data_IF_965520012649
#
_entry.id   IF_965520012649
#
_cell.length_a   1.000
_cell.length_b   1.000
_cell.length_c   1.000
_cell.angle_alpha   90.00
_cell.angle_beta   90.00
_cell.angle_gamma   90.00
#
_symmetry.space_group_name_H-M   'P 1'
#
loop_
_entity.id
_entity.type
_entity.pdbx_description
1 polymer ?
#
# COMPACT_ATOMS: atom_id res chain seq x y z
N UNK A 1 -1.06 27.15 20.31
CA UNK A 1 -0.22 27.14 19.75
C UNK A 1 1.00 26.23 19.15
N UNK A 2 1.73 25.80 19.75
CA UNK A 2 2.80 24.78 19.06
C UNK A 2 2.42 24.15 17.94
N UNK A 3 0.97 23.66 17.22
CA UNK A 3 0.46 23.10 16.05
C UNK A 3 0.57 24.33 15.12
N UNK A 4 -0.16 25.53 15.18
CA UNK A 4 -0.30 26.08 14.18
C UNK A 4 1.66 26.71 13.71
N UNK A 5 2.49 26.65 14.52
CA UNK A 5 3.76 27.01 14.10
C UNK A 5 4.52 26.18 13.61
N UNK A 6 4.37 24.80 13.48
CA UNK A 6 4.57 23.27 13.31
C UNK A 6 3.65 23.26 11.41
N UNK A 7 2.83 23.85 11.60
CA UNK A 7 1.89 24.01 10.51
C UNK A 7 2.80 25.35 9.32
N UNK A 8 3.29 26.37 10.27
CA UNK A 8 3.99 27.23 9.46
C UNK A 8 5.31 27.09 9.36
N UNK A 9 5.60 26.31 9.61
CA UNK A 9 7.23 25.38 9.11
C UNK A 9 7.34 24.92 8.58
N UNK A 10 6.17 23.53 8.12
CA UNK A 10 5.74 23.23 7.22
C UNK A 10 5.59 23.50 5.72
N UNK A 11 4.94 24.85 5.91
CA UNK A 11 4.10 25.77 4.99
C UNK A 11 5.76 26.44 4.55
N UNK A 12 6.44 27.24 4.87
CA UNK A 12 8.28 27.78 4.76
C UNK A 12 9.04 26.42 4.45
N UNK A 13 9.21 25.52 4.57
CA UNK A 13 9.44 24.31 4.01
C UNK A 13 9.16 24.39 2.61
N UNK A 14 7.79 24.22 2.56
CA UNK A 14 7.24 23.79 1.47
C UNK A 14 7.74 25.00 0.16
N UNK A 15 8.01 26.43 1.00
CA UNK A 15 7.91 27.81 0.19
C UNK A 15 9.57 27.40 -0.65
N UNK A 16 10.83 26.91 0.41
CA UNK A 16 12.06 26.68 -0.32
C UNK A 16 12.09 25.54 -1.31
N UNK A 17 11.30 25.08 -1.55
CA UNK A 17 11.52 24.09 -2.87
C UNK A 17 10.81 23.92 -4.17
N UNK A 18 10.40 25.61 -4.39
CA UNK A 18 10.13 26.29 -5.36
C UNK A 18 11.18 26.74 -6.20
N UNK A 19 12.17 26.66 -5.80
CA UNK A 19 13.29 27.42 -6.22
C UNK A 19 14.51 26.68 -6.67
N UNK A 20 13.97 25.10 -6.86
CA UNK A 20 15.21 24.19 -6.88
C UNK A 20 15.16 23.55 -8.51
N UNK A 21 14.06 23.65 -9.36
CA UNK A 21 13.64 23.63 -10.51
C UNK A 21 15.28 22.90 -11.61
N UNK A 22 16.25 23.84 -11.42
CA UNK A 22 17.66 23.58 -11.99
C UNK A 22 18.23 22.79 -11.75
N UNK A 23 18.27 21.65 -10.43
CA UNK A 23 19.20 21.02 -9.40
C UNK A 23 19.59 19.79 -10.51
N UNK A 24 20.94 19.45 -10.43
CA UNK A 24 20.87 18.26 -11.15
C UNK A 24 20.63 16.70 -10.75
N UNK A 25 19.83 17.01 -9.61
CA UNK A 25 18.74 16.29 -9.28
C UNK A 25 17.43 16.41 -9.78
N UNK A 26 16.91 17.58 -10.24
CA UNK A 26 15.75 17.72 -11.12
C UNK A 26 15.76 17.05 -12.61
N UNK A 27 17.38 17.22 -13.12
CA UNK A 27 17.35 16.48 -14.30
C UNK A 27 17.59 14.91 -14.23
N UNK A 28 18.16 14.71 -13.07
CA UNK A 28 18.04 13.10 -12.83
C UNK A 28 16.94 12.65 -13.08
N UNK A 29 15.98 12.94 -12.08
CA UNK A 29 14.31 12.44 -12.17
C UNK A 29 13.59 12.76 -13.19
N UNK A 30 13.83 13.84 -14.24
CA UNK A 30 13.30 13.37 -15.75
C UNK A 30 12.97 12.14 -16.02
N UNK A 31 12.57 11.72 -15.97
CA UNK A 31 11.89 10.37 -17.54
C UNK A 31 13.08 10.85 -18.52
N UNK A 32 13.88 9.65 -19.15
CA UNK A 32 13.92 9.94 -20.08
C UNK A 32 13.45 9.36 -21.60
N UNK A 33 13.78 10.50 -22.49
CA UNK A 33 12.92 10.24 -23.38
C UNK A 33 13.05 9.52 -24.55
N UNK A 34 13.97 8.59 -24.07
CA UNK A 34 14.17 7.46 -25.31
C UNK A 34 15.01 6.28 -24.19
N UNK A 35 14.90 5.19 -24.33
CA UNK A 35 15.14 4.27 -23.68
C UNK A 35 16.95 4.70 -23.46
N UNK A 36 17.55 4.35 -22.04
CA UNK A 36 18.30 4.89 -21.55
C UNK A 36 18.78 3.34 -20.87
N UNK A 37 19.80 2.31 -21.46
CA UNK A 37 20.25 1.49 -21.04
C UNK A 37 20.82 1.34 -19.42
N UNK A 38 21.33 2.28 -19.37
CA UNK A 38 21.97 2.18 -17.92
C UNK A 38 21.13 2.45 -17.10
N UNK A 39 19.79 3.39 -17.08
CA UNK A 39 19.20 3.69 -16.14
C UNK A 39 18.49 2.44 -16.44
N UNK A 40 17.75 1.95 -17.45
CA UNK A 40 17.03 0.55 -17.32
C UNK A 40 17.51 -0.34 -16.78
N UNK A 41 19.16 -1.31 -16.49
CA UNK A 41 19.83 -2.25 -16.19
C UNK A 41 19.48 -1.68 -14.42
N UNK A 42 20.40 -0.12 -14.07
CA UNK A 42 20.06 -0.35 -12.89
C UNK A 42 18.91 -0.14 -12.36
N UNK A 43 17.47 0.13 -12.84
CA UNK A 43 16.28 -0.42 -12.27
C UNK A 43 16.47 -1.42 -11.99
N UNK A 44 16.64 -2.54 -13.06
CA UNK A 44 16.11 -3.88 -13.37
C UNK A 44 17.22 -4.34 -12.70
N UNK A 45 18.53 -4.21 -12.01
CA UNK A 45 19.21 -4.66 -10.81
C UNK A 45 18.74 -4.33 -9.57
N UNK A 46 18.49 -2.94 -9.07
CA UNK A 46 17.92 -3.06 -8.03
C UNK A 46 16.92 -3.18 -7.49
N UNK A 47 15.73 -3.37 -8.53
CA UNK A 47 14.76 -3.97 -7.89
C UNK A 47 14.31 -5.54 -8.09
N UNK A 48 15.31 -6.36 -8.38
CA UNK A 48 15.19 -7.85 -8.37
C UNK A 48 16.40 -8.15 -7.26
N UNK A 49 17.19 -7.46 -6.92
CA UNK A 49 18.36 -7.12 -5.71
C UNK A 49 17.39 -6.57 -4.93
N UNK A 50 16.51 -5.86 -4.52
CA UNK A 50 15.32 -5.67 -3.28
C UNK A 50 14.46 -6.82 -3.41
N UNK A 51 13.93 -7.44 -4.38
CA UNK A 51 13.18 -8.41 -4.13
C UNK A 51 13.96 -9.73 -3.31
N UNK A 52 14.85 -9.84 -4.32
CA UNK A 52 16.13 -11.48 -3.47
C UNK A 52 16.17 -11.00 -1.53
N UNK A 53 16.63 -9.91 -1.27
CA UNK A 53 17.25 -9.80 -0.68
C UNK A 53 16.02 -9.45 0.47
N UNK A 54 14.73 -9.36 0.53
CA UNK A 54 13.34 -9.17 0.69
C UNK A 54 13.28 -10.50 1.17
N UNK A 55 13.06 -11.41 0.00
CA UNK A 55 12.69 -12.60 0.59
C UNK A 55 13.72 -13.64 1.38
N UNK A 56 15.11 -13.17 1.41
CA UNK A 56 16.13 -13.71 2.40
C UNK A 56 15.46 -13.20 3.70
N UNK A 57 15.18 -11.29 3.62
CA UNK A 57 14.98 -11.25 5.12
C UNK A 57 13.58 -11.90 5.57
N UNK A 58 12.76 -11.91 4.55
CA UNK A 58 11.15 -12.40 5.13
C UNK A 58 11.67 -14.12 5.69
N UNK A 59 12.60 -14.66 5.03
CA UNK A 59 12.70 -16.15 5.11
C UNK A 59 13.24 -16.04 6.90
N UNK A 60 14.42 -15.04 6.96
CA UNK A 60 15.07 -15.16 8.53
C UNK A 60 14.17 -14.62 9.53
N UNK A 61 13.12 -13.29 9.25
CA UNK A 61 12.46 -12.71 10.03
C UNK A 61 11.25 -13.48 10.08
N UNK A 62 10.58 -14.39 9.47
CA UNK A 62 9.19 -15.14 9.33
C UNK A 62 9.37 -16.31 9.67
N UNK A 63 10.36 -17.06 8.82
CA UNK A 63 9.74 -18.21 8.21
C UNK A 63 11.06 -19.56 9.70
N UNK A 64 11.80 -18.41 10.01
CA UNK A 64 13.18 -19.45 10.45
C UNK A 64 13.16 -19.91 11.82
N UNK A 65 12.50 -19.62 12.51
CA UNK A 65 12.19 -20.46 13.58
C UNK A 65 10.43 -20.72 13.72
N UNK A 66 10.16 -21.59 12.94
CA UNK A 66 8.86 -22.52 12.56
C UNK A 66 9.38 -23.64 11.74
N UNK A 67 8.62 -24.92 11.91
CA UNK A 67 9.39 -26.09 11.18
C UNK A 67 8.75 -26.19 9.87
N UNK A 68 9.44 -26.90 9.01
CA UNK A 68 8.85 -27.25 7.77
C UNK A 68 8.44 -28.31 7.15
N UNK A 69 7.27 -28.46 6.64
CA UNK A 69 6.03 -28.90 6.12
C UNK A 69 6.47 -29.36 4.87
N UNK A 70 5.73 -30.32 4.35
CA UNK A 70 5.67 -30.75 2.79
C UNK A 70 4.64 -29.65 2.21
N UNK A 71 4.75 -29.23 0.93
CA UNK A 71 3.61 -28.39 0.77
C UNK A 71 2.00 -28.25 0.94
N UNK A 72 1.30 -27.79 1.33
CA UNK A 72 0.06 -27.68 1.45
C UNK A 72 -0.68 -26.04 1.81
N UNK A 73 -1.78 -26.47 1.19
CA UNK A 73 -2.89 -25.02 1.43
C UNK A 73 -3.62 -25.05 2.17
N UNK A 74 -4.21 -23.90 2.43
CA UNK A 74 -5.36 -23.57 3.29
C UNK A 74 -6.00 -22.99 3.11
N UNK A 75 -7.28 -23.07 3.61
CA UNK A 75 -8.45 -21.71 3.62
C UNK A 75 -8.30 -20.95 4.60
N UNK A 76 -8.35 -19.72 4.44
CA UNK A 76 -8.32 -18.37 5.45
C UNK A 76 -8.83 -17.48 4.79
N UNK A 77 -9.70 -17.48 4.53
CA UNK A 77 -10.60 -16.48 3.46
C UNK A 77 -11.28 -15.51 4.53
N UNK A 78 -11.38 -16.41 5.71
CA UNK A 78 -12.29 -14.84 6.71
C UNK A 78 -11.23 -14.96 7.90
N UNK A 79 -9.92 -15.43 7.93
CA UNK A 79 -8.89 -14.72 8.82
C UNK A 79 -8.65 -13.36 8.77
N UNK A 80 -8.17 -12.76 10.03
CA UNK A 80 -7.90 -11.24 10.23
C UNK A 80 -9.00 -10.45 9.60
N UNK A 81 -10.38 -10.87 9.44
CA UNK A 81 -11.30 -9.95 8.74
C UNK A 81 -11.49 -9.53 7.62
N UNK A 82 -10.47 -10.87 6.72
CA UNK A 82 -10.14 -10.21 4.99
C UNK A 82 -9.18 -9.17 5.27
N UNK A 83 -8.60 -8.03 6.58
CA UNK A 83 -7.36 -7.50 6.19
C UNK A 83 -6.22 -7.74 5.93
N UNK A 84 -6.09 -9.24 5.54
CA UNK A 84 -4.76 -9.39 5.30
C UNK A 84 -4.98 -9.74 3.62
N UNK A 85 -5.83 -9.89 3.36
CA UNK A 85 -6.37 -9.88 1.36
C UNK A 85 -6.19 -8.83 1.15
N UNK A 86 -6.52 -7.52 1.53
CA UNK A 86 -6.72 -6.13 1.60
C UNK A 86 -5.30 -5.56 1.28
N UNK A 87 -4.19 -6.25 2.16
CA UNK A 87 -3.29 -6.05 2.51
C UNK A 87 -2.32 -7.03 1.09
N UNK A 88 -2.67 -7.77 0.55
CA UNK A 88 -1.89 -8.33 -0.46
C UNK A 88 -2.32 -7.80 -1.68
N UNK A 89 -3.71 -7.17 -2.15
CA UNK A 89 -4.00 -6.35 -3.18
C UNK A 89 -3.82 -4.97 -2.69
N UNK A 90 -3.13 -4.51 -1.66
CA UNK A 90 -2.48 -2.77 -1.55
C UNK A 90 -0.91 -3.46 -1.90
N UNK A 91 -0.79 -4.29 -1.72
CA UNK A 91 0.52 -4.44 -1.47
C UNK A 91 1.46 -5.19 -3.03
N UNK A 92 0.72 -5.08 -3.92
CA UNK A 92 0.18 -6.20 -5.13
C UNK A 92 0.06 -4.95 -6.22
N UNK A 93 -0.66 -4.04 -5.85
CA UNK A 93 -1.14 -3.02 -6.35
C UNK A 93 0.39 -2.12 -6.33
N UNK A 94 0.87 -1.39 -5.33
CA UNK A 94 2.07 -0.58 -4.98
C UNK A 94 3.07 -1.08 -5.34
N UNK A 95 3.05 -2.70 -5.34
CA UNK A 95 4.50 -3.33 -6.20
C UNK A 95 4.66 -3.18 -7.65
N UNK A 96 3.34 -3.46 -8.12
CA UNK A 96 3.32 -3.22 -9.73
C UNK A 96 3.59 -1.64 -9.74
N UNK A 97 2.50 -0.72 -9.42
CA UNK A 97 2.86 0.44 -9.78
C UNK A 97 4.10 0.75 -9.58
N UNK A 98 5.20 1.16 -8.59
CA UNK A 98 6.42 1.27 -8.23
C UNK A 98 7.43 0.50 -9.27
N UNK A 99 7.44 -0.76 -9.81
CA UNK A 99 8.32 -1.52 -10.78
C UNK A 99 7.95 -0.40 -12.51
N UNK A 100 6.39 -0.50 -12.22
CA UNK A 100 5.83 0.13 -13.46
C UNK A 100 6.77 1.47 -13.85
N UNK A 101 6.62 2.45 -12.63
CA UNK A 101 7.26 3.72 -12.70
C UNK A 101 8.43 4.04 -12.95
N UNK A 102 8.96 3.16 -12.12
CA UNK A 102 11.20 2.68 -12.34
C UNK A 102 11.52 2.63 -13.81
N UNK A 103 10.61 1.65 -14.12
CA UNK A 103 11.14 1.54 -15.57
C UNK A 103 10.45 2.50 -16.52
N UNK A 104 9.72 2.98 -16.53
CA UNK A 104 8.94 4.33 -17.35
C UNK A 104 10.13 5.30 -17.01
N UNK A 105 10.86 5.54 -16.15
CA UNK A 105 11.57 6.69 -16.04
C UNK A 105 12.97 6.03 -16.56
N UNK A 106 13.46 5.34 -17.02
CA UNK A 106 14.28 4.72 -18.00
C UNK A 106 14.10 5.20 -19.62
N UNK A 107 13.21 5.58 -19.83
CA UNK A 107 12.20 5.92 -20.98
C UNK A 107 12.03 4.43 -21.98
N UNK A 108 11.70 3.18 -21.48
CA UNK A 108 11.22 2.22 -21.60
C UNK A 108 9.88 2.58 -22.37
N UNK A 109 9.22 1.74 -23.04
CA UNK A 109 7.76 1.94 -23.54
C UNK A 109 6.73 1.60 -22.09
N UNK A 110 5.60 1.95 -22.50
CA UNK A 110 4.36 1.47 -21.52
C UNK A 110 4.46 0.08 -21.19
N UNK A 111 4.22 -0.97 -22.60
CA UNK A 111 4.19 -2.36 -22.36
C UNK A 111 5.33 -3.20 -21.92
N UNK A 112 6.51 -2.74 -21.78
CA UNK A 112 7.85 -3.32 -20.90
C UNK A 112 7.87 -3.02 -19.72
N UNK A 113 6.86 -1.59 -19.30
CA UNK A 113 6.92 -1.11 -18.14
C UNK A 113 6.22 -1.88 -17.28
N UNK A 114 4.52 -1.90 -17.98
CA UNK A 114 3.78 -3.27 -17.27
C UNK A 114 3.81 -4.44 -17.07
N UNK A 115 4.61 -4.98 -18.16
CA UNK A 115 4.94 -6.55 -17.77
C UNK A 115 6.42 -6.78 -17.08
N UNK A 116 7.18 -5.86 -16.78
CA UNK A 116 7.98 -5.68 -16.31
C UNK A 116 7.72 -5.33 -14.44
N UNK A 117 7.01 -4.03 -14.07
CA UNK A 117 6.15 -4.00 -12.94
C UNK A 117 4.85 -5.13 -12.14
N UNK A 118 4.14 -5.96 -13.24
CA UNK A 118 3.55 -7.08 -12.95
C UNK A 118 4.00 -8.17 -12.66
N UNK A 119 5.22 -8.82 -13.58
CA UNK A 119 6.02 -9.95 -13.09
C UNK A 119 6.85 -9.77 -11.82
N UNK A 120 7.56 -8.65 -11.39
CA UNK A 120 7.92 -8.51 -10.31
C UNK A 120 6.78 -8.78 -9.00
N UNK A 121 5.89 -7.66 -9.20
CA UNK A 121 4.97 -7.70 -8.44
C UNK A 121 4.30 -9.43 -7.99
N UNK A 122 3.83 -10.04 -8.81
CA UNK A 122 3.43 -11.57 -8.93
C UNK A 122 4.14 -12.29 -8.61
N UNK A 123 5.29 -12.37 -9.08
CA UNK A 123 6.61 -13.50 -8.94
C UNK A 123 7.01 -13.09 -6.96
N UNK A 124 7.38 -12.06 -6.89
CA UNK A 124 7.85 -11.46 -5.39
C UNK A 124 6.77 -12.62 -4.67
N UNK A 125 5.28 -11.80 -4.73
CA UNK A 125 4.57 -12.07 -3.78
C UNK A 125 4.14 -13.76 -4.08
N UNK A 126 3.58 -13.85 -5.20
CA UNK A 126 3.45 -16.13 -6.10
C UNK A 126 4.80 -16.69 -4.62
N UNK A 127 6.06 -16.00 -4.54
CA UNK A 127 7.16 -16.72 -4.06
C UNK A 127 6.93 -16.75 -2.80
N UNK A 128 6.50 -15.82 -1.82
CA UNK A 128 5.85 -15.68 -0.60
C UNK A 128 5.04 -17.03 -0.32
N UNK A 129 3.73 -16.95 -0.97
CA UNK A 129 2.54 -18.04 -0.67
C UNK A 129 3.44 -19.42 -0.87
N UNK A 130 4.41 -19.50 -1.84
CA UNK A 130 4.80 -20.63 -1.91
C UNK A 130 6.08 -21.03 -0.67
N UNK A 131 6.91 -19.94 -0.29
CA UNK A 131 6.87 -20.20 1.26
C UNK A 131 6.24 -20.65 2.20
N UNK A 132 5.09 -19.90 2.59
CA UNK A 132 3.92 -20.19 2.96
C UNK A 132 3.69 -21.63 2.87
N UNK A 133 3.75 -22.14 1.80
CA UNK A 133 2.88 -23.61 1.60
C UNK A 133 3.95 -24.50 2.39
N UNK A 134 5.50 -24.05 2.56
CA UNK A 134 5.89 -25.15 3.23
C UNK A 134 6.53 -24.70 4.71
N UNK A 135 6.14 -24.11 5.02
CA UNK A 135 5.84 -23.80 6.47
C UNK A 135 5.00 -24.96 6.93
N UNK A 136 5.45 -25.29 8.62
CA UNK A 136 4.28 -26.18 9.40
C UNK A 136 3.21 -24.98 10.25
N UNK A 137 2.95 -23.75 10.54
CA UNK A 137 2.74 -22.44 11.01
C UNK A 137 2.02 -22.09 10.01
N UNK A 138 2.02 -21.75 8.41
CA UNK A 138 1.62 -21.33 7.72
C UNK A 138 1.32 -22.18 6.69
N UNK A 139 0.48 -21.89 5.34
CA UNK A 139 0.34 -22.70 4.36
C UNK A 139 0.29 -21.61 2.86
N UNK A 140 0.01 -22.07 2.15
CA UNK A 140 -0.39 -21.64 0.91
C UNK A 140 -1.74 -21.18 0.68
N UNK A 141 -2.03 -19.72 0.47
CA UNK A 141 -3.64 -19.46 0.56
C UNK A 141 -3.93 -19.26 -0.78
N UNK A 142 -4.98 -19.77 -1.62
CA UNK A 142 -5.64 -19.11 -2.95
C UNK A 142 -6.04 -18.15 -2.61
N UNK A 143 -6.77 -17.61 -1.29
CA UNK A 143 -7.66 -16.21 -1.71
C UNK A 143 -6.13 -15.34 -1.44
N UNK A 144 -5.30 -15.39 -0.90
CA UNK A 144 -3.99 -14.55 -0.83
C UNK A 144 -3.64 -14.37 -2.57
N UNK A 145 -3.18 -15.51 -3.12
CA UNK A 145 -2.63 -15.39 -4.26
C UNK A 145 -4.00 -15.27 -5.37
N UNK A 146 -5.37 -14.98 -5.15
CA UNK A 146 -6.52 -13.95 -5.92
C UNK A 146 -6.44 -12.63 -5.49
N UNK A 147 -6.37 -12.27 -4.18
CA UNK A 147 -5.47 -10.73 -4.08
C UNK A 147 -4.57 -10.43 -4.49
N UNK A 148 -3.37 -10.91 -4.56
CA UNK A 148 -2.49 -10.16 -4.99
C UNK A 148 -2.60 -10.23 -6.56
N UNK A 149 -3.13 -10.95 -7.78
CA UNK A 149 -3.71 -11.12 -8.62
C UNK A 149 -4.18 -9.94 -9.04
N UNK A 150 -5.46 -9.47 -8.15
CA UNK A 150 -6.40 -8.22 -8.38
C UNK A 150 -5.54 -7.11 -8.33
N UNK A 151 -4.97 -7.29 -6.64
CA UNK A 151 -4.27 -5.50 -6.82
C UNK A 151 -3.32 -5.72 -8.13
N UNK A 152 -2.53 -6.16 -8.85
CA UNK A 152 -1.75 -6.56 -9.70
C UNK A 152 -2.79 -5.99 -10.84
N UNK A 153 -3.85 -6.83 -11.13
CA UNK A 153 -4.96 -6.74 -11.92
C UNK A 153 -5.34 -5.20 -12.02
N UNK A 154 -5.64 -4.68 -10.97
CA UNK A 154 -6.51 -3.17 -10.82
C UNK A 154 -5.51 -1.98 -10.87
N UNK A 155 -4.46 -2.32 -11.17
CA UNK A 155 -3.26 -1.14 -11.11
C UNK A 155 -3.20 -1.74 -13.16
N UNK A 156 -2.78 -2.62 -13.56
CA UNK A 156 -2.65 -2.72 -14.89
C UNK A 156 -3.95 -2.49 -15.94
N UNK A 157 -5.24 -3.28 -15.55
CA UNK A 157 -6.39 -2.64 -15.90
C UNK A 157 -6.76 -1.46 -16.34
N UNK A 158 -6.28 -0.19 -15.50
CA UNK A 158 -6.32 0.87 -15.25
C UNK A 158 -5.82 1.03 -16.63
N UNK A 159 -4.49 0.90 -16.69
CA UNK A 159 -3.31 1.60 -17.60
C UNK A 159 -4.23 0.89 -19.23
N UNK A 160 -4.04 -0.23 -19.14
CA UNK A 160 -4.80 -1.09 -20.45
C UNK A 160 -6.34 -0.20 -20.81
N UNK A 161 -6.87 0.47 -20.12
CA UNK A 161 -8.09 0.58 -20.26
C UNK A 161 -8.49 2.47 -20.53
N UNK A 162 -7.09 2.94 -20.08
CA UNK A 162 -7.54 4.01 -19.40
C UNK A 162 -5.91 4.97 -20.04
N UNK A 163 -5.09 4.27 -19.88
CA UNK A 163 -4.02 4.96 -20.50
C UNK A 163 -3.59 6.10 -19.15
N UNK A 164 -4.08 5.47 -18.02
CA UNK A 164 -4.29 6.78 -16.81
C UNK A 164 -4.30 5.66 -15.82
N UNK A 165 -4.19 6.28 -14.23
CA UNK A 165 -4.90 5.57 -13.09
C UNK A 165 -6.06 6.89 -12.68
N UNK A 166 -7.17 6.01 -12.62
CA UNK A 166 -8.46 6.75 -12.13
C UNK A 166 -8.65 6.31 -10.72
N UNK A 167 -8.03 5.00 -9.95
CA UNK A 167 -8.54 4.81 -8.82
C UNK A 167 -7.11 4.80 -8.00
N UNK A 168 -7.28 4.58 -7.14
CA UNK A 168 -5.69 4.36 -6.04
C UNK A 168 -5.92 3.48 -4.85
N UNK A 169 -5.39 2.22 -4.57
CA UNK A 169 -5.16 1.82 -3.66
C UNK A 169 -4.08 2.56 -2.23
N UNK A 170 -4.43 2.72 -1.24
CA UNK A 170 -3.89 4.05 -0.45
C UNK A 170 -3.84 3.35 1.20
N UNK A 171 -2.86 3.45 1.93
CA UNK A 171 -3.42 3.04 3.38
C UNK A 171 -2.82 3.85 4.35
N UNK A 172 -3.40 3.28 5.57
CA UNK A 172 -3.57 4.63 6.90
C UNK A 172 -3.23 3.52 8.05
N UNK A 173 -2.51 3.94 9.17
CA UNK A 173 -2.15 3.75 10.26
C UNK A 173 -2.15 4.28 11.47
N UNK A 174 -2.83 3.98 12.32
CA UNK A 174 -2.67 4.26 13.80
C UNK A 174 -2.29 3.08 14.66
N UNK A 175 -1.52 3.72 15.75
CA UNK A 175 -1.42 2.58 17.27
C UNK A 175 -2.42 2.11 17.74
N UNK A 176 -2.24 0.95 17.66
CA UNK A 176 -3.72 0.73 18.64
C UNK A 176 -3.28 -0.24 20.34
N UNK A 177 -3.69 -0.09 21.06
CA UNK A 177 -4.14 -1.11 22.39
C UNK A 177 -3.72 -2.58 22.03
N UNK A 178 -3.72 -2.91 20.81
CA UNK A 178 -3.86 -4.63 20.56
C UNK A 178 -2.62 -5.28 20.29
N UNK A 179 -1.12 -4.04 20.08
CA UNK A 179 -0.02 -4.82 19.83
C UNK A 179 0.61 -5.27 20.92
N UNK A 180 -0.23 -4.30 22.25
CA UNK A 180 0.40 -4.59 23.91
C UNK A 180 -0.10 -5.94 24.43
N UNK A 181 -0.93 -6.71 23.94
CA UNK A 181 -2.02 -7.53 24.29
C UNK A 181 -1.29 -8.91 23.73
N UNK A 182 -0.85 -8.60 22.32
CA UNK A 182 -0.02 -10.15 21.47
C UNK A 182 0.68 -9.35 20.63
N UNK A 183 2.23 -8.94 21.24
CA UNK A 183 3.04 -8.15 20.66
C UNK A 183 3.84 -9.29 19.54
N UNK A 184 3.50 -10.90 19.81
CA UNK A 184 4.38 -11.38 18.88
C UNK A 184 3.68 -11.07 17.66
N UNK A 185 1.99 -11.61 17.76
CA UNK A 185 1.46 -11.73 16.52
C UNK A 185 1.18 -9.99 15.66
N UNK A 186 1.06 -9.04 16.78
CA UNK A 186 0.83 -7.54 16.09
C UNK A 186 1.71 -6.40 16.03
N UNK A 187 2.99 -7.15 16.78
CA UNK A 187 4.15 -5.99 16.88
C UNK A 187 4.58 -5.88 17.70
N UNK A 188 6.02 -5.59 18.44
CA UNK A 188 6.54 -5.05 19.39
C UNK A 188 6.65 -3.75 19.49
N UNK A 189 7.05 -3.07 18.14
CA UNK A 189 7.54 -1.68 18.08
C UNK A 189 6.56 -0.89 16.86
N UNK A 190 6.49 0.50 16.62
CA UNK A 190 6.17 1.03 15.96
C UNK A 190 6.29 0.58 14.63
N UNK A 191 7.21 -0.06 13.97
CA UNK A 191 7.91 -1.13 12.51
C UNK A 191 6.75 -2.01 12.19
N UNK A 192 6.79 -2.86 13.35
CA UNK A 192 6.60 -4.14 13.10
C UNK A 192 5.00 -3.81 13.49
N UNK A 193 4.41 -2.93 14.11
CA UNK A 193 2.85 -2.82 14.32
C UNK A 193 2.20 -2.11 12.84
N UNK A 194 3.24 -1.11 12.33
CA UNK A 194 3.01 -0.41 10.91
C UNK A 194 2.81 -2.21 9.72
N UNK A 195 3.05 -3.15 10.06
CA UNK A 195 2.70 -4.07 8.78
C UNK A 195 2.17 -5.16 9.71
N UNK A 196 2.24 -5.46 10.68
CA UNK A 196 1.48 -6.31 11.53
C UNK A 196 0.00 -6.49 12.17
N UNK A 197 -0.13 -5.16 12.96
CA UNK A 197 -1.16 -4.78 13.47
C UNK A 197 -2.37 -4.29 12.81
N UNK A 198 -3.08 -5.28 12.29
CA UNK A 198 -4.38 -5.22 11.04
C UNK A 198 -5.25 -3.92 11.79
N UNK A 199 -4.78 -4.01 13.26
CA UNK A 199 -6.50 -3.15 13.89
C UNK A 199 -5.92 -1.60 13.75
N UNK A 200 -4.98 -1.24 13.56
CA UNK A 200 -3.87 0.10 13.36
C UNK A 200 -4.66 0.36 11.87
N UNK A 201 -4.64 -0.52 11.04
CA UNK A 201 -4.70 -0.33 9.14
C UNK A 201 -6.16 -0.13 8.84
N UNK A 202 -5.79 0.81 7.84
CA UNK A 202 -7.14 0.86 6.58
C UNK A 202 -6.46 0.97 5.43
N UNK A 203 -7.35 0.16 4.42
CA UNK A 203 -6.95 0.16 3.14
C UNK A 203 -7.88 1.16 2.64
N UNK A 204 -7.75 1.50 1.45
CA UNK A 204 -8.52 2.85 1.04
C UNK A 204 -8.39 2.37 -1.00
N UNK A 205 -9.80 2.79 -1.33
CA UNK A 205 -9.84 2.91 -2.52
C UNK A 205 -10.12 4.05 -2.50
N UNK A 206 -9.29 5.10 -3.52
CA UNK A 206 -9.04 6.46 -3.51
C UNK A 206 -9.49 7.10 -5.36
N UNK A 207 -10.54 7.13 -5.51
CA UNK A 207 -11.31 7.64 -6.78
C UNK A 207 -11.42 9.04 -7.19
N UNK A 208 -10.80 8.94 -8.36
CA UNK A 208 -10.59 10.18 -8.69
C UNK A 208 -11.85 10.77 -9.72
N UNK A 209 -12.68 12.02 -9.23
CA UNK A 209 -13.88 11.76 -9.52
C UNK A 209 -13.84 12.44 -10.95
N UNK A 210 -12.50 13.57 -11.07
CA UNK A 210 -12.19 14.52 -12.37
C UNK A 210 -12.41 13.47 -13.75
N UNK A 211 -11.43 12.34 -12.97
CA UNK A 211 -10.98 11.33 -14.84
C UNK A 211 -11.96 10.91 -15.00
N UNK A 212 -13.27 10.72 -14.15
CA UNK A 212 -14.59 10.37 -14.90
C UNK A 212 -15.59 11.07 -15.53
N UNK A 213 -15.76 12.89 -15.14
CA UNK A 213 -16.62 14.25 -15.13
C UNK A 213 -15.80 14.69 -15.36
N UNK A 214 -15.35 14.60 -16.64
CA UNK A 214 -13.93 15.40 -17.11
C UNK A 214 -14.34 16.74 -17.57
N UNK A 215 -15.73 17.41 -17.89
CA UNK A 215 -16.29 18.76 -18.03
C UNK A 215 -16.90 18.95 -16.55
N UNK A 216 -16.24 18.42 -15.40
CA UNK A 216 -16.53 19.12 -13.96
C UNK A 216 -15.52 20.19 -13.76
N UNK A 217 -16.63 21.18 -12.86
CA UNK A 217 -15.62 22.10 -12.14
C UNK A 217 -15.07 21.37 -11.00
N UNK A 218 -14.33 20.01 -10.71
CA UNK A 218 -14.27 19.40 -10.09
C UNK A 218 -12.20 19.62 -9.98
N UNK A 219 -11.68 19.72 -8.66
CA UNK A 219 -10.50 20.16 -9.16
C UNK A 219 -9.72 18.45 -9.17
N UNK A 220 -8.72 18.67 -10.26
CA UNK A 220 -7.94 17.30 -10.63
C UNK A 220 -7.60 16.92 -9.60
N UNK A 221 -7.05 16.82 -8.66
CA UNK A 221 -6.80 16.90 -7.77
C UNK A 221 -7.69 15.62 -6.62
N UNK A 222 -8.46 16.65 -6.10
CA UNK A 222 -9.65 15.85 -5.64
C UNK A 222 -10.40 14.83 -5.18
N UNK A 223 -10.37 13.30 -4.56
CA UNK A 223 -10.54 11.82 -5.24
C UNK A 223 -12.06 12.04 -3.74
N UNK A 224 -12.95 11.24 -4.18
CA UNK A 224 -13.60 10.39 -3.00
C UNK A 224 -12.87 8.75 -2.15
N UNK A 225 -13.17 8.69 -1.26
CA UNK A 225 -12.25 7.51 -0.67
C UNK A 225 -13.18 6.65 -0.25
N UNK A 226 -12.95 5.10 -0.50
CA UNK A 226 -13.60 4.11 0.08
C UNK A 226 -12.75 3.60 0.85
N UNK A 227 -12.95 3.18 2.39
CA UNK A 227 -11.77 2.48 3.31
C UNK A 227 -12.58 1.23 4.18
N UNK A 228 -12.13 0.35 4.36
CA UNK A 228 -11.87 -0.76 4.97
C UNK A 228 -10.83 -1.32 6.28
N UNK A 229 -11.21 -1.19 7.23
CA UNK A 229 -10.69 -1.38 8.31
C UNK A 229 -11.44 -2.53 9.27
N UNK A 230 -10.68 -3.05 10.79
CA UNK A 230 -11.50 -4.10 11.74
C UNK A 230 -10.31 -3.74 12.66
N UNK A 231 -11.42 -3.87 13.52
CA UNK A 231 -10.80 -3.97 15.00
C UNK A 231 -10.71 -4.85 16.12
N UNK A 232 -10.48 -5.31 16.87
CA UNK A 232 -10.92 -5.83 18.19
C UNK A 232 -10.12 -7.35 17.80
N UNK A 233 -9.09 -6.94 16.99
CA UNK A 233 -8.59 -8.78 16.85
C UNK A 233 -7.34 -8.78 17.46
N UNK A 234 -7.12 -9.84 18.29
CA UNK A 234 -5.75 -10.59 18.90
C UNK A 234 -5.12 -11.99 17.99
N UNK A 235 -5.73 -12.40 17.33
CA UNK A 235 -5.22 -13.54 16.66
C UNK A 235 -6.23 -13.46 14.81
N UNK A 236 -6.38 -14.21 14.18
CA UNK A 236 -6.26 -14.37 12.54
C UNK A 236 -8.09 -15.10 12.89
N UNK A 237 -8.30 -15.83 13.89
CA UNK A 237 -9.63 -16.23 14.06
C UNK A 237 -9.97 -16.36 15.52
N UNK A 238 -11.81 -16.17 15.43
CA UNK A 238 -12.05 -16.39 16.63
C UNK A 238 -13.23 -17.26 16.83
N UNK A 239 -13.16 -18.14 18.06
CA UNK A 239 -11.67 -18.58 18.49
C UNK A 239 -10.64 -18.39 18.17
N UNK A 240 -9.85 -18.31 18.73
CA UNK A 240 -8.40 -18.51 18.00
C UNK A 240 -7.98 -20.08 18.60
N UNK A 241 -6.68 -20.91 17.43
CA UNK A 241 -6.44 -22.50 17.52
C UNK A 241 -6.11 -22.73 18.59
N UNK A 242 -5.32 -21.92 19.33
CA UNK A 242 -4.90 -22.68 20.77
C UNK A 242 -5.68 -22.42 21.84
N UNK A 243 -6.86 -21.55 21.90
CA UNK A 243 -8.01 -21.52 22.57
C UNK A 243 -7.35 -20.60 23.97
N UNK A 244 -6.69 -19.33 23.59
CA UNK A 244 -6.04 -18.53 24.46
C UNK A 244 -6.83 -17.34 24.52
N UNK A 245 -7.34 -16.73 23.36
CA UNK A 245 -8.02 -15.51 23.03
C UNK A 245 -9.43 -16.49 22.27
N UNK A 246 -10.66 -16.64 23.24
CA UNK A 246 -11.77 -17.25 22.83
C UNK A 246 -13.03 -16.35 22.47
N UNK A 247 -13.04 -14.98 23.50
CA UNK A 247 -13.95 -14.07 22.74
C UNK A 247 -13.62 -12.97 22.42
N UNK A 248 -13.21 -12.53 21.22
CA UNK A 248 -12.85 -11.43 20.27
C UNK A 248 -13.67 -10.46 20.15
N UNK A 249 -14.23 -9.17 20.66
CA UNK A 249 -14.97 -8.11 20.26
C UNK A 249 -14.76 -7.78 18.98
N UNK A 250 -14.49 -8.42 17.96
CA UNK A 250 -13.92 -8.51 16.49
C UNK A 250 -14.83 -7.61 15.50
N UNK A 251 -14.71 -6.59 14.95
CA UNK A 251 -15.68 -5.67 14.16
C UNK A 251 -14.84 -4.88 12.94
N UNK A 252 -15.28 -4.97 11.76
CA UNK A 252 -15.51 -4.13 10.52
C UNK A 252 -16.00 -2.64 10.60
N UNK A 253 -14.57 -1.94 9.94
CA UNK A 253 -15.47 -0.45 9.70
C UNK A 253 -15.27 0.05 8.32
N UNK A 254 -16.21 0.58 8.11
CA UNK A 254 -16.03 0.81 6.81
C UNK A 254 -16.54 2.68 7.02
N UNK A 255 -15.67 3.09 6.00
CA UNK A 255 -15.54 4.45 5.67
C UNK A 255 -15.54 4.85 4.38
N UNK A 256 -16.11 5.99 3.99
CA UNK A 256 -16.61 7.13 3.23
C UNK A 256 -15.83 8.57 3.74
N UNK A 257 -14.88 8.89 2.64
CA UNK A 257 -13.73 9.71 2.84
C UNK A 257 -13.97 10.92 1.67
N UNK A 258 -12.87 12.03 1.96
CA UNK A 258 -12.36 12.61 0.87
C UNK A 258 -10.97 12.44 0.77
N UNK A 259 -10.35 12.38 -0.48
CA UNK A 259 -9.01 12.41 -0.49
C UNK A 259 -7.85 13.23 -1.49
N UNK A 260 -7.02 13.52 -1.47
CA UNK A 260 -6.00 14.00 -2.32
C UNK A 260 -5.06 13.05 -3.41
N UNK A 261 -5.21 13.46 -4.23
CA UNK A 261 -4.23 12.69 -5.55
C UNK A 261 -3.27 13.54 -5.60
N UNK A 262 -2.16 13.35 -4.71
CA UNK A 262 -0.92 14.27 -4.72
C UNK A 262 -0.01 14.30 -6.12
N UNK A 263 -0.49 13.23 -7.05
CA UNK A 263 0.28 12.75 -8.06
C UNK A 263 -0.17 14.21 -9.63
N UNK A 264 -1.54 14.50 -8.95
CA UNK A 264 -2.15 15.53 -9.72
C UNK A 264 -1.64 16.82 -9.91
N UNK A 265 -1.06 17.24 -8.48
CA UNK A 265 -0.83 18.83 -8.46
C UNK A 265 0.27 19.11 -9.63
N UNK A 266 0.01 19.91 -10.20
CA UNK A 266 1.14 20.80 -11.52
C UNK A 266 1.98 21.20 -10.75
N UNK A 267 2.97 20.22 -11.02
CA UNK A 267 4.42 21.49 -10.56
C UNK A 267 5.55 21.21 -12.00
N UNK A 268 6.77 21.74 -11.72
CA UNK A 268 7.83 21.66 -12.89
C UNK A 268 8.55 21.04 -12.39
N UNK A 269 8.69 20.56 -11.11
CA UNK A 269 9.95 20.29 -10.04
C UNK A 269 9.50 18.48 -10.17
N UNK A 270 10.95 17.96 -11.18
CA UNK A 270 10.79 16.32 -11.13
C UNK A 270 11.07 16.23 -9.52
N UNK A 271 11.52 16.63 -8.74
CA UNK A 271 11.83 16.35 -7.00
C UNK A 271 10.31 16.37 -6.98
N UNK A 272 9.85 17.26 -6.75
CA UNK A 272 8.47 17.11 -6.67
C UNK A 272 7.62 16.34 -6.29
N UNK A 273 7.22 16.12 -7.99
CA UNK A 273 6.76 14.95 -8.36
C UNK A 273 6.95 13.37 -8.04
N UNK A 274 8.45 13.12 -7.66
CA UNK A 274 9.06 12.59 -6.96
C UNK A 274 7.94 12.06 -5.60
N UNK A 275 8.15 13.02 -4.91
CA UNK A 275 8.11 13.26 -3.77
C UNK A 275 6.11 12.96 -3.52
N UNK A 276 5.43 13.37 -4.29
CA UNK A 276 4.26 12.84 -4.23
C UNK A 276 4.28 11.60 -4.57
N UNK A 277 5.01 11.22 -5.97
CA UNK A 277 4.67 9.89 -6.14
C UNK A 277 4.33 9.11 -4.51
N UNK A 278 5.75 9.30 -4.37
CA UNK A 278 6.00 8.31 -3.15
C UNK A 278 4.81 8.55 -2.28
N UNK A 279 4.81 9.52 -1.81
CA UNK A 279 3.72 9.87 -0.58
C UNK A 279 2.20 9.73 -1.03
N UNK A 280 2.08 9.87 -2.42
CA UNK A 280 0.66 9.22 -2.34
C UNK A 280 0.02 7.79 -2.27
N UNK A 281 1.00 7.11 -1.90
CA UNK A 281 0.25 5.88 -1.15
C UNK A 281 -0.20 5.94 0.25
N UNK A 282 0.19 6.84 0.90
CA UNK A 282 -0.75 7.23 2.10
C UNK A 282 -2.28 7.84 2.03
N UNK A 283 -2.57 7.70 2.70
CA UNK A 283 -3.82 8.32 2.37
C UNK A 283 -4.37 9.36 3.24
N UNK A 284 -4.45 10.93 2.55
CA UNK A 284 -4.38 12.17 3.35
C UNK A 284 -5.59 12.62 4.68
N UNK A 285 -5.05 12.50 5.68
CA UNK A 285 -6.12 13.47 6.71
C UNK A 285 -6.94 14.22 6.53
N UNK A 286 -8.48 13.81 5.97
CA UNK A 286 -9.48 14.52 5.55
C UNK A 286 -10.82 13.96 6.32
N UNK A 287 -11.86 14.53 6.14
CA UNK A 287 -13.16 14.11 7.03
C UNK A 287 -13.58 13.35 6.06
N UNK A 288 -14.06 12.26 7.19
CA UNK A 288 -14.29 10.75 7.38
C UNK A 288 -16.03 10.13 7.99
N UNK A 289 -16.28 9.77 6.73
CA UNK A 289 -17.55 8.66 7.74
C UNK A 289 -17.04 7.49 8.04
N UNK A 290 -17.34 6.92 9.41
CA UNK A 290 -17.15 5.48 9.70
C UNK A 290 -18.98 4.82 9.91
N UNK A 291 -18.45 3.80 9.06
CA UNK A 291 -19.89 2.96 9.85
C UNK A 291 -19.47 1.66 10.31
N UNK A 292 -19.65 1.11 11.29
CA UNK A 292 -19.38 0.16 12.43
C UNK A 292 -20.65 -0.48 13.35
N UNK A 293 -20.33 -1.42 12.96
CA UNK A 293 -21.50 -2.23 14.32
C UNK A 293 -21.29 -1.82 15.79
N UNK A 294 -19.98 -1.19 16.26
CA UNK A 294 -19.72 -0.19 17.13
C UNK A 294 -20.59 0.72 17.28
N UNK A 295 -19.78 1.47 16.61
CA UNK A 295 -19.82 3.51 15.95
C UNK A 295 -21.81 3.49 15.35
N UNK A 296 -22.08 2.56 14.84
CA UNK A 296 -22.94 3.04 14.12
C UNK A 296 -22.56 3.70 12.89
N UNK A 297 -22.15 5.14 12.94
CA UNK A 297 -22.10 6.19 12.41
C UNK A 297 -20.97 7.21 13.36
N UNK A 298 -20.07 7.35 12.85
CA UNK A 298 -19.34 8.42 13.43
C UNK A 298 -18.35 9.30 12.54
N UNK A 299 -18.53 10.78 12.79
CA UNK A 299 -17.62 11.16 11.75
C UNK A 299 -16.60 11.81 12.60
N UNK A 300 -15.65 12.32 11.64
CA UNK A 300 -13.83 12.80 11.70
C UNK A 300 -14.01 13.53 11.39
N UNK A 301 -13.53 14.73 11.77
CA UNK A 301 -12.74 15.77 10.96
C UNK A 301 -11.54 15.83 10.62
N UNK A 302 -10.80 15.00 10.55
CA UNK A 302 -9.27 14.04 10.49
C UNK A 302 -9.63 12.65 10.64
N UNK A 303 -9.33 12.17 9.72
CA UNK A 303 -9.27 10.34 9.94
C UNK A 303 -7.92 10.11 9.09
N UNK A 304 -7.16 9.60 9.63
CA UNK A 304 -6.16 8.53 9.06
C UNK A 304 -6.35 8.12 7.95
#
# INVERSE_FOLDING_TARGET
MLRLRLFFACFLIFLTFWVHAQSGINKFLKPSDSINKARFNSVVIAESSIAGLGLIGLNQLWYKDFDRSNFHTIDDGNEWMQMDKLGHVFSSYQLTRLGTESIRWSGADDKKSLIFGSALSLGFLTTVEIFDGFSEEWGFSWYDFAANVTGTGLYIGQELLWNEQRASIKFSFHQTRFSDQNPDKLGENLIQEIIKDYNGQTIWLSINLRSFLKESSIPSWLNLAFGYGAEGMLTGTNPDKEGIFIDQDRYAQWYLSLDLDLTRIKTKSHVLKTIFSVVNVIKIPLPTLEFSSRKKRHFYLFYL
#
